data_IF_867846850317
#
_entry.id   IF_867846850317
#
_cell.length_a   1.000
_cell.length_b   1.000
_cell.length_c   1.000
_cell.angle_alpha   90.00
_cell.angle_beta   90.00
_cell.angle_gamma   90.00
#
_symmetry.space_group_name_H-M   'P 1'
#
loop_
_entity.id
_entity.type
_entity.pdbx_description
1 polymer ?
#
# COMPACT_ATOMS: atom_id res chain seq x y z
N UNK A 1 -11.51 14.40 -12.72
CA UNK A 1 -11.22 14.40 -11.35
C UNK A 1 -10.46 13.08 -11.38
N UNK A 2 -9.63 13.03 -10.39
CA UNK A 2 -8.53 11.65 -10.28
C UNK A 2 -8.11 11.61 -9.03
N UNK A 3 -8.79 10.22 -8.60
CA UNK A 3 -8.75 10.10 -6.70
C UNK A 3 -7.69 8.82 -6.75
N UNK A 4 -6.74 9.37 -5.92
CA UNK A 4 -5.50 8.19 -5.35
C UNK A 4 -6.10 7.48 -3.87
N UNK A 5 -6.12 5.99 -4.17
CA UNK A 5 -6.68 5.53 -2.77
C UNK A 5 -5.42 4.97 -2.07
N UNK A 6 -5.84 5.22 -0.62
CA UNK A 6 -4.50 4.35 -0.05
C UNK A 6 -4.76 3.79 1.29
N UNK A 7 -4.31 3.65 1.95
CA UNK A 7 -4.33 2.86 3.12
C UNK A 7 -3.24 3.06 4.31
N UNK A 8 -3.55 3.09 5.44
CA UNK A 8 -2.79 3.13 6.57
C UNK A 8 -2.95 1.61 6.99
N UNK A 9 -2.24 1.73 8.72
CA UNK A 9 -1.75 1.03 9.39
C UNK A 9 -3.63 0.33 10.08
N UNK A 10 -4.38 1.79 10.13
CA UNK A 10 -5.75 1.13 10.63
C UNK A 10 -6.32 0.42 9.37
N UNK A 11 -6.14 0.15 8.26
CA UNK A 11 -7.03 -1.09 7.63
C UNK A 11 -6.76 -2.58 8.36
N UNK A 12 -6.13 -2.56 8.78
CA UNK A 12 -5.51 -3.87 9.39
C UNK A 12 -6.75 -4.70 10.54
N UNK A 13 -6.93 -3.96 11.51
CA UNK A 13 -8.12 -4.43 12.23
C UNK A 13 -9.45 -4.33 11.61
N UNK A 14 -9.91 -3.28 10.79
CA UNK A 14 -10.76 -3.54 9.90
C UNK A 14 -11.09 -5.04 8.99
N UNK A 15 -10.20 -5.02 8.11
CA UNK A 15 -10.09 -6.52 7.74
C UNK A 15 -10.13 -7.49 7.98
N UNK A 16 -9.37 -7.85 9.13
CA UNK A 16 -9.61 -8.85 10.42
C UNK A 16 -10.53 -9.19 11.02
N UNK A 17 -11.82 -7.87 10.78
CA UNK A 17 -12.87 -7.87 11.06
C UNK A 17 -14.08 -7.98 10.12
N UNK A 18 -13.49 -7.84 9.28
CA UNK A 18 -14.62 -8.33 7.72
C UNK A 18 -14.35 -9.44 7.25
N UNK A 19 -13.10 -9.93 7.67
CA UNK A 19 -12.69 -11.45 7.13
C UNK A 19 -13.27 -12.51 8.24
N UNK A 20 -13.50 -12.26 9.48
CA UNK A 20 -14.08 -13.03 10.33
C UNK A 20 -15.51 -12.92 10.48
N UNK A 21 -15.81 -12.18 9.45
CA UNK A 21 -17.13 -12.29 9.33
C UNK A 21 -17.94 -12.96 8.02
N UNK A 22 -16.85 -13.45 7.12
CA UNK A 22 -17.37 -14.37 6.19
C UNK A 22 -17.69 -15.90 6.72
N UNK A 23 -18.63 -15.98 5.96
CA UNK A 23 -18.70 -17.79 6.51
C UNK A 23 -18.18 -18.91 6.22
N UNK A 24 -16.88 -18.70 5.40
CA UNK A 24 -15.46 -19.15 5.01
C UNK A 24 -14.40 -18.62 5.42
N UNK A 25 -14.00 -17.98 6.19
CA UNK A 25 -12.70 -17.11 5.96
C UNK A 25 -11.51 -17.75 5.32
N UNK A 26 -10.92 -18.93 5.44
CA UNK A 26 -10.31 -19.60 4.75
C UNK A 26 -10.58 -19.81 3.27
N UNK A 27 -11.31 -19.58 3.16
CA UNK A 27 -11.89 -19.53 1.25
C UNK A 27 -11.67 -19.04 0.55
N UNK A 28 -11.65 -17.42 1.05
CA UNK A 28 -11.41 -16.36 0.53
C UNK A 28 -10.03 -15.90 -0.18
N UNK A 29 -10.49 -15.66 -1.50
CA UNK A 29 -9.12 -15.77 -2.57
C UNK A 29 -8.81 -14.30 -2.36
N UNK A 30 -7.33 -14.46 -2.47
CA UNK A 30 -6.44 -13.09 -2.06
C UNK A 30 -7.24 -11.73 -1.28
N UNK A 31 -8.02 -12.51 -0.13
CA UNK A 31 -8.87 -11.68 1.43
C UNK A 31 -8.52 -10.39 1.46
N UNK A 32 -7.10 -9.54 1.34
CA UNK A 32 -6.87 -8.23 1.43
C UNK A 32 -7.21 -7.27 0.17
N UNK A 33 -6.60 -8.00 -1.21
CA UNK A 33 -7.46 -7.33 -2.55
C UNK A 33 -8.89 -7.33 -2.32
N UNK A 34 -9.57 -8.73 -2.13
CA UNK A 34 -11.03 -8.46 -1.99
C UNK A 34 -11.65 -7.70 -1.02
N UNK A 35 -11.26 -7.40 0.16
CA UNK A 35 -11.60 -6.51 1.09
C UNK A 35 -11.50 -4.72 0.61
N UNK A 36 -10.25 -4.86 0.26
CA UNK A 36 -9.98 -3.53 -0.33
C UNK A 36 -11.13 -2.64 -2.00
N UNK A 37 -11.21 -3.89 -2.51
CA UNK A 37 -11.36 -3.61 -3.70
C UNK A 37 -13.09 -3.84 -3.62
N UNK A 38 -13.82 -4.29 -2.92
CA UNK A 38 -15.13 -3.75 -2.43
C UNK A 38 -15.40 -2.90 -1.59
N UNK A 39 -14.65 -2.16 -0.69
CA UNK A 39 -14.80 -1.09 0.07
C UNK A 39 -14.49 0.14 -0.57
N UNK A 40 -13.54 0.10 -1.87
CA UNK A 40 -13.02 0.80 -2.75
C UNK A 40 -14.40 1.28 -3.92
N UNK A 41 -14.99 0.19 -4.37
CA UNK A 41 -15.73 -0.12 -5.40
C UNK A 41 -17.01 0.41 -5.03
N UNK A 42 -17.69 0.33 -3.72
CA UNK A 42 -18.64 0.58 -2.57
C UNK A 42 -18.84 1.88 -2.26
N UNK A 43 -17.80 2.69 -2.05
CA UNK A 43 -17.49 4.13 -2.42
C UNK A 43 -17.39 4.89 -2.80
N UNK A 44 -16.69 4.35 -4.02
CA UNK A 44 -16.59 4.59 -5.21
C UNK A 44 -18.20 5.12 -5.86
N UNK A 45 -19.34 3.89 -5.74
CA UNK A 45 -20.78 4.04 -6.41
C UNK A 45 -21.79 4.97 -5.52
N UNK A 46 -21.31 5.20 -4.19
CA UNK A 46 -22.23 6.30 -3.44
C UNK A 46 -21.41 7.79 -4.08
N UNK A 47 -19.77 7.73 -4.55
CA UNK A 47 -19.67 9.35 -5.10
C UNK A 47 -19.87 9.41 -6.35
N UNK A 48 -20.79 8.28 -7.12
CA UNK A 48 -20.83 8.31 -8.01
C UNK A 48 -22.25 8.16 -8.29
N UNK A 49 -22.98 8.46 -7.29
CA UNK A 49 -24.76 8.51 -7.30
C UNK A 49 -24.88 6.84 -7.88
N UNK A 50 -24.26 6.33 -7.43
CA UNK A 50 -24.71 4.35 -8.21
C UNK A 50 -24.29 4.67 -9.54
N UNK A 51 -23.65 5.14 -10.16
CA UNK A 51 -22.60 4.89 -11.65
C UNK A 51 -23.21 5.66 -12.35
N UNK A 52 -24.09 6.91 -12.18
CA UNK A 52 -24.84 7.66 -13.06
C UNK A 52 -23.63 8.72 -13.64
N UNK A 53 -22.53 9.08 -12.88
CA UNK A 53 -21.13 9.81 -13.08
C UNK A 53 -20.23 8.53 -13.89
N UNK A 54 -19.75 8.98 -14.80
CA UNK A 54 -18.98 7.80 -15.39
C UNK A 54 -17.48 8.06 -14.80
N UNK A 55 -16.92 6.39 -14.66
CA UNK A 55 -15.50 6.68 -13.97
C UNK A 55 -15.14 5.16 -14.28
N UNK A 56 -13.40 5.45 -13.60
CA UNK A 56 -12.86 3.87 -13.94
C UNK A 56 -11.81 3.72 -12.79
N UNK A 57 -11.73 2.61 -12.62
CA UNK A 57 -10.69 2.03 -10.98
C UNK A 57 -9.69 1.59 -11.49
N UNK A 58 -8.38 2.30 -11.33
CA UNK A 58 -7.28 1.69 -11.90
C UNK A 58 -6.61 0.64 -10.63
N UNK A 59 -6.63 -0.75 -10.37
CA UNK A 59 -5.74 -1.26 -8.82
C UNK A 59 -4.45 -0.97 -9.30
N UNK A 60 -4.16 -1.60 -7.88
CA UNK A 60 -2.32 -1.38 -7.90
C UNK A 60 -1.88 -2.96 -8.28
N UNK A 61 -2.68 -3.66 -8.47
CA UNK A 61 -2.34 -5.55 -8.47
C UNK A 61 -2.96 -5.90 -10.30
N UNK A 62 -3.44 -4.81 -11.14
CA UNK A 62 -3.85 -5.00 -12.29
C UNK A 62 -2.64 -4.83 -13.08
N UNK A 63 -2.44 -5.87 -13.61
CA UNK A 63 -1.20 -5.90 -14.87
C UNK A 63 -1.13 -6.27 -16.28
N UNK A 64 -2.50 -5.86 -17.04
CA UNK A 64 -2.54 -5.19 -18.02
C UNK A 64 -2.16 -3.76 -18.13
N UNK A 65 -0.96 -4.38 -19.61
CA UNK A 65 -0.26 -2.81 -20.06
C UNK A 65 -0.99 -1.63 -20.08
N UNK A 66 -2.42 -1.37 -20.50
CA UNK A 66 -3.27 -0.56 -20.57
C UNK A 66 -3.88 0.10 -19.49
N UNK A 67 -3.41 -0.46 -18.20
CA UNK A 67 -4.52 -0.53 -16.98
C UNK A 67 -3.13 -0.04 -16.11
N UNK A 68 -1.63 0.01 -16.50
CA UNK A 68 -0.96 0.18 -15.67
C UNK A 68 -0.71 1.60 -15.23
N UNK A 69 -0.70 1.90 -13.89
CA UNK A 69 -0.55 2.84 -13.54
C UNK A 69 0.60 3.12 -12.42
N UNK A 70 1.49 4.21 -12.01
CA UNK A 70 2.16 4.62 -11.58
C UNK A 70 1.71 5.44 -9.87
N UNK A 71 1.46 4.51 -9.36
CA UNK A 71 0.80 5.15 -7.84
C UNK A 71 1.69 6.06 -7.46
N UNK A 72 2.88 5.85 -7.39
CA UNK A 72 3.99 6.93 -6.68
C UNK A 72 4.25 7.52 -7.61
N UNK A 73 3.93 7.98 -9.00
CA UNK A 73 4.09 9.15 -9.49
C UNK A 73 2.74 9.77 -9.50
N UNK A 74 1.54 9.41 -9.54
CA UNK A 74 -0.13 10.35 -9.22
C UNK A 74 0.50 10.71 -7.91
N UNK A 75 0.85 10.16 -6.60
CA UNK A 75 0.76 10.50 -5.66
C UNK A 75 1.61 11.74 -5.23
N UNK A 76 3.08 11.48 -6.40
CA UNK A 76 4.00 12.83 -6.07
C UNK A 76 3.26 14.42 -6.97
N UNK A 77 2.75 13.98 -7.95
CA UNK A 77 2.51 14.94 -9.09
C UNK A 77 0.66 15.45 -8.32
N UNK A 78 0.21 14.69 -7.57
CA UNK A 78 -0.66 15.14 -6.66
C UNK A 78 -0.33 15.80 -5.44
N UNK A 79 1.18 16.17 -5.04
CA UNK A 79 1.59 16.86 -3.85
C UNK A 79 0.96 16.10 -2.70
N UNK A 80 1.15 15.17 -2.60
CA UNK A 80 0.40 13.80 -1.40
C UNK A 80 1.59 13.40 -0.54
N UNK A 81 2.32 12.57 -1.51
CA UNK A 81 4.02 12.15 -1.34
C UNK A 81 4.83 13.17 -1.74
N UNK A 82 6.23 12.91 -1.36
CA UNK A 82 7.54 12.91 -1.78
C UNK A 82 7.68 11.72 -1.97
N UNK A 83 8.29 11.37 -3.26
CA UNK A 83 9.19 10.20 -3.88
C UNK A 83 10.45 10.19 -3.61
N UNK A 84 11.16 9.48 -2.99
CA UNK A 84 13.09 9.37 -3.03
C UNK A 84 12.93 8.12 -4.15
N UNK A 85 13.86 8.91 -5.21
CA UNK A 85 14.61 8.10 -6.38
C UNK A 85 15.74 7.57 -5.54
N UNK A 86 16.38 7.23 -4.62
CA UNK A 86 17.15 6.04 -4.47
C UNK A 86 17.04 4.48 -3.89
N UNK A 87 15.81 5.67 -2.41
CA UNK A 87 14.90 3.78 -2.01
C UNK A 87 13.72 3.45 -2.68
N UNK A 88 13.15 4.35 -3.84
CA UNK A 88 11.88 3.85 -4.28
C UNK A 88 10.55 4.25 -3.30
N UNK A 89 10.82 4.84 -2.08
CA UNK A 89 10.01 5.10 -1.20
C UNK A 89 8.38 6.47 -1.77
N UNK A 90 7.58 6.37 -1.63
CA UNK A 90 6.96 6.79 -1.39
C UNK A 90 6.37 7.51 -0.04
N UNK A 91 6.73 9.27 0.26
CA UNK A 91 7.10 9.04 2.21
C UNK A 91 5.72 10.43 1.74
N UNK A 92 4.75 9.79 3.05
CA UNK A 92 3.94 10.87 3.08
C UNK A 92 3.65 11.85 4.08
N UNK A 93 3.65 12.98 4.55
CA UNK A 93 3.75 13.84 5.72
C UNK A 93 3.14 13.65 6.98
N UNK A 94 2.46 12.64 6.83
CA UNK A 94 1.71 12.07 8.42
C UNK A 94 2.13 10.67 8.19
N UNK A 95 1.79 10.30 7.15
CA UNK A 95 1.78 8.39 7.26
C UNK A 95 4.04 8.18 7.19
N UNK A 96 4.42 8.43 6.95
CA UNK A 96 5.51 8.44 6.36
C UNK A 96 5.70 7.08 5.29
N UNK A 97 6.68 6.19 5.15
CA UNK A 97 6.70 5.01 4.12
C UNK A 97 5.40 3.94 4.59
N UNK A 98 4.58 4.11 6.12
CA UNK A 98 3.74 2.95 6.33
C UNK A 98 2.29 3.89 5.52
N UNK A 99 2.30 3.69 4.37
CA UNK A 99 1.03 3.32 3.55
C UNK A 99 0.72 2.41 2.26
N UNK A 100 -0.05 2.30 1.90
CA UNK A 100 0.10 1.27 0.99
C UNK A 100 -1.21 1.78 -0.26
N UNK A 101 -0.46 1.88 -1.79
CA UNK A 101 -1.87 2.37 -2.17
C UNK A 101 -2.46 1.15 -2.93
N UNK A 102 -3.87 1.59 -3.16
CA UNK A 102 -4.64 0.58 -3.88
C UNK A 102 -5.25 0.90 -5.19
N UNK A 103 -5.50 1.82 -5.55
CA UNK A 103 -6.09 2.20 -6.94
C UNK A 103 -6.14 4.06 -7.11
N UNK A 104 -5.98 3.96 -8.54
CA UNK A 104 -6.40 5.52 -8.73
C UNK A 104 -7.80 5.37 -9.45
N UNK A 105 -8.98 6.30 -9.08
CA UNK A 105 -10.50 6.14 -9.76
C UNK A 105 -10.14 7.50 -10.11
N UNK A 106 -10.39 7.43 -12.06
CA UNK A 106 -10.73 8.43 -12.92
C UNK A 106 -12.12 8.87 -12.73
N UNK A 107 -12.96 10.15 -12.41
CA UNK A 107 -14.20 10.49 -12.31
C UNK A 107 -14.89 11.61 -13.10
N UNK A 108 -15.57 11.46 -13.97
CA UNK A 108 -15.84 12.64 -15.17
C UNK A 108 -16.73 13.50 -14.62
N UNK A 109 -16.08 14.27 -13.79
CA UNK A 109 -16.11 15.28 -12.82
C UNK A 109 -15.60 16.35 -12.85
N UNK A 110 -15.51 17.73 -12.87
CA UNK A 110 -15.12 18.98 -12.46
C UNK A 110 -14.16 18.55 -11.43
N UNK A 111 -12.98 19.35 -11.44
CA UNK A 111 -11.98 19.05 -10.08
C UNK A 111 -12.27 20.22 -9.66
N UNK A 112 -12.55 19.85 -8.26
CA UNK A 112 -13.13 21.06 -6.67
C UNK A 112 -11.82 21.66 -6.63
N UNK A 113 -10.56 20.58 -6.83
CA UNK A 113 -9.31 21.47 -6.50
C UNK A 113 -9.14 22.39 -7.39
N UNK A 114 -9.06 24.02 -7.10
CA UNK A 114 -8.26 25.33 -8.13
C UNK A 114 -7.61 24.73 -9.66
N UNK A 115 -7.71 25.48 -10.49
CA UNK A 115 -7.03 25.69 -11.65
C UNK A 115 -5.64 24.99 -11.82
N UNK A 116 -5.09 25.13 -10.21
CA UNK A 116 -3.69 25.20 -10.56
C UNK A 116 -3.00 23.54 -9.98
N UNK A 117 -2.52 22.36 -10.20
CA UNK A 117 -2.13 21.32 -9.33
C UNK A 117 -1.59 21.90 -8.25
N UNK A 118 -1.45 20.68 -7.18
CA UNK A 118 -0.81 21.44 -5.89
C UNK A 118 0.89 21.27 -6.16
N UNK A 119 1.49 22.14 -5.36
CA UNK A 119 3.05 21.91 -5.83
C UNK A 119 3.80 20.80 -5.17
N UNK A 120 4.71 20.50 -6.04
CA UNK A 120 5.20 18.75 -4.86
C UNK A 120 6.00 19.20 -3.92
N UNK A 121 5.93 18.02 -3.08
CA UNK A 121 6.33 18.20 -1.53
C UNK A 121 8.02 17.98 -2.08
N UNK A 122 8.65 18.67 -0.91
CA UNK A 122 10.31 18.83 -0.96
C UNK A 122 10.63 17.21 -0.25
N UNK A 123 12.07 17.19 -0.34
CA UNK A 123 12.36 16.09 0.27
C UNK A 123 12.12 15.80 1.66
N UNK A 124 11.71 15.05 1.96
CA UNK A 124 11.03 14.88 3.50
C UNK A 124 11.78 13.90 4.37
N UNK A 125 12.89 13.66 3.58
CA UNK A 125 14.22 13.15 4.45
C UNK A 125 15.77 13.84 4.96
N UNK A 126 16.15 13.48 6.42
CA UNK A 126 17.24 13.55 6.83
C UNK A 126 18.42 13.17 5.92
N UNK A 127 19.48 13.90 5.82
CA UNK A 127 21.26 13.40 4.88
C UNK A 127 21.25 11.90 5.93
N UNK A 128 21.14 11.96 7.43
CA UNK A 128 21.26 11.05 8.05
C UNK A 128 20.18 9.18 7.53
N UNK A 129 18.72 9.75 7.35
CA UNK A 129 17.72 9.22 7.16
C UNK A 129 18.01 8.77 5.16
N UNK A 130 18.72 9.46 4.71
CA UNK A 130 18.93 9.16 3.37
C UNK A 130 20.56 8.07 3.12
N UNK A 131 21.10 8.25 4.01
CA UNK A 131 22.28 6.95 4.41
C UNK A 131 21.63 6.16 5.05
N UNK A 132 20.83 5.83 5.72
CA UNK A 132 20.58 5.04 6.15
C UNK A 132 19.59 4.22 4.78
N UNK A 133 18.72 4.76 4.30
CA UNK A 133 18.08 4.78 3.22
C UNK A 133 18.63 3.54 2.02
N UNK A 134 19.79 4.22 1.60
CA UNK A 134 20.50 3.73 0.78
C UNK A 134 21.06 2.30 1.13
N UNK A 135 22.02 2.12 2.29
CA UNK A 135 22.55 1.18 3.21
C UNK A 135 21.55 -0.23 3.51
N UNK A 136 20.21 0.48 3.78
CA UNK A 136 18.94 -0.60 3.90
C UNK A 136 18.48 -1.53 2.22
N UNK A 137 18.80 -0.53 1.23
CA UNK A 137 17.75 -0.98 0.00
C UNK A 137 19.27 -1.88 -0.60
N UNK A 138 20.23 -0.83 0.18
CA UNK A 138 21.36 -2.08 -0.60
C UNK A 138 21.39 -3.81 0.04
N UNK A 139 21.07 -3.52 1.28
CA UNK A 139 20.78 -4.85 2.26
C UNK A 139 19.39 -5.54 2.10
N UNK A 140 18.26 -4.86 1.57
CA UNK A 140 17.01 -5.91 1.02
C UNK A 140 17.20 -6.05 -0.19
N UNK A 141 18.06 -5.59 -1.51
CA UNK A 141 18.09 -6.05 -2.95
C UNK A 141 19.04 -7.39 -2.72
N UNK A 142 20.23 -7.66 -1.88
CA UNK A 142 21.09 -8.46 -1.70
C UNK A 142 20.30 -9.78 -1.28
N UNK A 143 19.76 -9.52 0.13
CA UNK A 143 19.06 -10.31 0.62
C UNK A 143 17.97 -10.68 -0.55
N UNK A 144 16.93 -10.23 -1.51
CA UNK A 144 16.39 -10.82 -2.64
C UNK A 144 17.09 -11.58 -3.56
N UNK A 145 18.26 -11.10 -3.91
CA UNK A 145 19.19 -11.76 -4.74
C UNK A 145 19.67 -13.08 -3.86
N UNK A 146 20.19 -13.28 -3.19
CA UNK A 146 20.32 -14.37 -2.33
C UNK A 146 19.08 -15.35 -1.98
N UNK A 147 18.18 -14.93 -2.56
CA UNK A 147 16.87 -15.64 -2.36
C UNK A 147 16.29 -16.27 -3.68
N UNK A 148 17.57 -15.86 -4.55
CA UNK A 148 16.84 -16.02 -5.87
C UNK A 148 15.16 -15.39 -6.31
N UNK A 149 15.18 -14.48 -5.30
CA UNK A 149 13.94 -13.72 -5.43
C UNK A 149 13.86 -12.89 -6.91
N UNK A 150 13.25 -12.86 -7.98
CA UNK A 150 13.24 -12.12 -9.00
C UNK A 150 12.63 -10.77 -8.64
N UNK A 151 13.31 -9.84 -8.42
CA UNK A 151 12.97 -8.28 -8.12
C UNK A 151 11.62 -7.60 -8.85
N UNK A 152 10.38 -8.81 -9.52
CA UNK A 152 9.74 -8.75 -9.86
C UNK A 152 8.47 -7.75 -8.55
N UNK A 153 8.23 -6.91 -8.74
CA UNK A 153 7.45 -5.56 -7.75
C UNK A 153 5.91 -6.08 -7.36
N UNK A 154 5.62 -7.11 -7.78
CA UNK A 154 4.13 -7.87 -7.04
C UNK A 154 4.31 -8.90 -6.44
N UNK A 155 4.66 -8.57 -4.92
CA UNK A 155 4.31 -9.66 -3.65
C UNK A 155 4.78 -11.25 -4.30
N UNK A 156 5.83 -11.54 -3.93
CA UNK A 156 6.46 -12.92 -4.18
C UNK A 156 5.58 -13.11 -3.32
N UNK A 157 4.53 -14.34 -3.17
CA UNK A 157 4.10 -15.38 -2.34
C UNK A 157 5.17 -16.52 -1.69
N UNK A 158 5.32 -16.15 -0.58
CA UNK A 158 6.09 -16.74 0.46
C UNK A 158 7.61 -16.05 0.46
N UNK A 159 7.52 -14.97 0.51
CA UNK A 159 9.23 -14.30 0.79
C UNK A 159 9.70 -15.10 1.95
N UNK A 160 10.86 -15.16 2.01
CA UNK A 160 11.87 -15.48 2.93
C UNK A 160 11.89 -14.64 4.19
N UNK A 161 11.73 -15.12 5.46
CA UNK A 161 12.31 -13.85 7.18
C UNK A 161 12.70 -13.12 6.47
N UNK A 162 13.82 -13.12 6.13
CA UNK A 162 15.23 -12.71 6.15
C UNK A 162 15.19 -11.36 5.04
N UNK A 163 14.61 -11.25 3.77
CA UNK A 163 14.40 -11.12 2.86
C UNK A 163 13.02 -9.84 3.48
N UNK A 164 12.18 -10.44 4.09
CA UNK A 164 11.10 -9.53 4.32
C UNK A 164 11.08 -9.01 5.54
N UNK A 165 12.18 -8.95 6.64
CA UNK A 165 12.52 -8.09 7.62
C UNK A 165 13.54 -6.78 6.70
N UNK A 166 14.65 -7.53 5.31
CA UNK A 166 15.40 -6.31 5.35
C UNK A 166 14.15 -5.06 4.68
N UNK A 167 13.11 -5.64 3.75
CA UNK A 167 12.31 -4.68 2.85
C UNK A 167 11.71 -3.62 4.01
N UNK A 168 11.48 -4.09 5.44
CA UNK A 168 10.14 -3.68 6.21
C UNK A 168 11.30 -2.90 7.12
N UNK A 169 12.65 -2.73 7.11
CA UNK A 169 13.53 -2.18 7.65
C UNK A 169 13.39 -1.25 7.19
N UNK A 170 13.71 -1.30 5.63
CA UNK A 170 13.99 -0.13 4.50
C UNK A 170 12.93 1.23 4.16
N UNK A 171 11.60 0.21 5.29
CA UNK A 171 10.63 1.07 5.43
C UNK A 171 10.81 2.11 6.86
N UNK A 172 11.40 1.49 7.57
CA UNK A 172 11.97 1.59 8.87
C UNK A 172 12.80 3.12 9.15
N UNK A 173 13.65 3.10 8.15
CA UNK A 173 14.41 4.25 8.14
C UNK A 173 13.54 5.60 8.38
N UNK A 174 12.51 5.77 7.82
CA UNK A 174 11.78 6.78 7.87
C UNK A 174 11.25 7.30 9.49
N UNK A 175 12.24 8.78 9.76
CA UNK A 175 11.39 8.87 11.24
C UNK A 175 9.93 8.93 11.45
N UNK A 176 9.32 10.23 10.17
CA UNK A 176 7.64 10.56 9.78
C UNK A 176 6.56 9.29 9.65
N UNK A 177 5.98 9.55 10.59
CA UNK A 177 4.88 8.35 10.56
C UNK A 177 5.04 7.30 11.53
N UNK A 178 6.08 7.17 12.16
CA UNK A 178 6.67 6.13 12.71
C UNK A 178 5.57 5.22 13.33
N UNK A 179 4.44 6.19 13.99
CA UNK A 179 3.50 5.53 15.01
C UNK A 179 2.43 4.72 13.95
N UNK A 180 2.48 5.22 12.52
CA UNK A 180 1.68 4.78 11.68
C UNK A 180 1.99 3.35 10.99
N UNK A 181 3.25 2.96 11.69
CA UNK A 181 3.87 1.42 11.64
C UNK A 181 3.04 0.50 11.13
N UNK A 182 3.27 -0.23 10.94
CA UNK A 182 2.24 -1.60 10.23
C UNK A 182 2.65 -3.07 11.74
N UNK A 183 1.73 -3.36 11.93
CA UNK A 183 2.00 -4.58 12.87
C UNK A 183 2.91 -5.75 12.53
N UNK A 184 3.98 -6.51 12.92
CA UNK A 184 4.59 -7.52 12.58
C UNK A 184 3.53 -8.53 12.09
N UNK A 185 2.40 -9.17 12.19
CA UNK A 185 1.21 -9.71 11.67
C UNK A 185 0.96 -8.90 10.38
N UNK A 186 0.88 -8.09 10.38
CA UNK A 186 0.63 -7.40 9.36
C UNK A 186 1.61 -7.14 8.01
N UNK A 187 2.64 -7.04 8.63
CA UNK A 187 4.06 -6.69 7.93
C UNK A 187 4.24 -8.12 6.97
N UNK A 188 4.47 -9.17 8.11
CA UNK A 188 4.20 -10.66 7.64
C UNK A 188 3.23 -11.31 6.65
N UNK A 189 2.21 -10.72 6.92
CA UNK A 189 0.94 -11.49 5.63
C UNK A 189 1.31 -10.31 4.63
N UNK A 190 1.68 -8.94 4.31
CA UNK A 190 1.91 -8.56 3.39
C UNK A 190 2.55 -8.90 2.30
N UNK A 191 3.54 -9.40 3.09
CA UNK A 191 5.19 -9.94 2.49
C UNK A 191 4.71 -11.75 1.93
N UNK A 192 4.15 -12.46 2.55
CA UNK A 192 4.24 -14.17 2.44
C UNK A 192 2.89 -14.56 2.39
N UNK A 193 1.66 -13.64 2.55
CA UNK A 193 0.62 -14.26 2.27
C UNK A 193 -0.15 -15.26 2.70
N UNK A 194 0.71 -15.64 4.35
CA UNK A 194 0.51 -16.92 4.86
C UNK A 194 -0.87 -16.56 5.38
N UNK A 195 -1.74 -17.11 5.07
CA UNK A 195 -3.23 -17.81 5.42
C UNK A 195 -3.41 -18.51 6.86
N UNK A 196 -2.41 -19.26 7.34
CA UNK A 196 -2.40 -19.96 8.66
C UNK A 196 -2.10 -18.51 9.49
N UNK A 197 -1.42 -17.87 9.41
CA UNK A 197 -0.37 -16.52 10.23
C UNK A 197 -2.42 -15.60 10.70
N UNK A 198 -2.43 -15.43 9.44
CA UNK A 198 -4.28 -14.40 8.91
C UNK A 198 -5.22 -15.21 9.70
N UNK A 199 -5.60 -16.49 9.62
CA UNK A 199 -6.47 -17.06 10.42
C UNK A 199 -6.24 -17.11 11.87
N UNK A 200 -4.95 -17.02 12.23
CA UNK A 200 -4.89 -16.62 13.66
C UNK A 200 -4.58 -15.21 14.93
N UNK A 201 -4.39 -14.02 13.18
CA UNK A 201 -5.10 -13.11 13.28
C UNK A 201 -6.13 -12.69 13.39
N UNK A 202 -7.21 -13.19 12.93
CA UNK A 202 -8.45 -13.16 12.90
C UNK A 202 -9.18 -13.64 14.09
N UNK A 203 -8.51 -15.03 14.96
CA UNK A 203 -9.20 -15.63 16.00
C UNK A 203 -8.90 -14.55 17.30
N UNK A 204 -7.73 -14.02 17.05
CA UNK A 204 -6.97 -13.38 18.17
C UNK A 204 -8.10 -11.54 18.13
N UNK A 205 -8.18 -11.05 17.24
CA UNK A 205 -9.27 -10.32 17.24
C UNK A 205 -10.36 -10.24 17.66
N UNK A 206 -10.81 -11.71 17.30
CA UNK A 206 -12.70 -11.72 17.59
C UNK A 206 -12.76 -11.89 18.90
N UNK A 207 -11.40 -11.98 19.87
CA UNK A 207 -11.25 -11.93 21.14
C UNK A 207 -11.15 -11.01 21.95
N UNK A 208 -10.54 -9.73 21.28
CA UNK A 208 -10.52 -8.61 21.88
C UNK A 208 -11.49 -7.33 21.66
#
# INVERSE_FOLDING_TARGET
MCLLVGNSSALWPAFLMWLGAQPDPASVEDPLDTYTSESIATAVRRLTRGGEVRHDIFWVYDARPERLVSMQRVATTAGVCYHDGETQLAIHPKFGSWLGFRSCVVVDAPSTFGASPPAPLGCLLSEEEKAAGRAAMAAALRASDEANLCTQLHGAKGMERDVRLAWAALRDVVGIGREHRYSDDQITYHYTKDKALLMRAVRAHAVA
#
